data_IF_390361039355
#
_entry.id   IF_390361039355
#
_cell.length_a   1.000
_cell.length_b   1.000
_cell.length_c   1.000
_cell.angle_alpha   90.00
_cell.angle_beta   90.00
_cell.angle_gamma   90.00
#
_symmetry.space_group_name_H-M   'P 1'
#
loop_
_entity.id
_entity.type
_entity.pdbx_description
1 polymer ?
#
# COMPACT_ATOMS: atom_id res chain seq x y z
N UNK A 1 -53.88 -28.76 -22.14
CA UNK A 1 -53.04 -29.29 -21.15
C UNK A 1 -52.99 -28.81 -19.88
N UNK A 2 -53.84 -29.29 -18.78
CA UNK A 2 -53.68 -28.80 -17.40
C UNK A 2 -52.41 -28.48 -16.78
N UNK A 3 -52.08 -27.40 -16.39
CA UNK A 3 -50.82 -26.84 -15.70
C UNK A 3 -51.09 -27.67 -14.44
N UNK A 4 -49.89 -28.90 -14.00
CA UNK A 4 -50.37 -29.26 -12.67
C UNK A 4 -50.18 -28.11 -11.56
N UNK A 5 -51.37 -27.91 -11.27
CA UNK A 5 -51.75 -27.61 -10.21
C UNK A 5 -51.31 -27.97 -8.47
N UNK A 6 -50.16 -28.02 -8.18
CA UNK A 6 -49.43 -27.98 -7.08
C UNK A 6 -50.18 -27.47 -5.68
N UNK A 7 -50.70 -28.19 -4.88
CA UNK A 7 -51.13 -27.34 -3.31
C UNK A 7 -49.67 -26.60 -3.29
N UNK A 8 -50.66 -24.98 -2.70
CA UNK A 8 -49.87 -24.05 -2.11
C UNK A 8 -49.89 -23.89 -0.88
N UNK A 9 -48.24 -23.58 -0.26
CA UNK A 9 -48.64 -23.44 1.18
C UNK A 9 -49.35 -22.46 2.03
N UNK A 10 -50.46 -22.65 2.13
CA UNK A 10 -51.57 -21.83 3.18
C UNK A 10 -50.68 -20.98 4.34
N UNK A 11 -50.38 -19.58 4.35
CA UNK A 11 -50.36 -19.30 6.15
C UNK A 11 -51.27 -18.13 5.83
N UNK A 12 -51.49 -18.29 7.53
CA UNK A 12 -52.30 -17.83 8.28
C UNK A 12 -52.19 -15.83 8.26
N UNK A 13 -50.97 -15.86 8.14
CA UNK A 13 -50.57 -14.21 8.39
C UNK A 13 -48.90 -13.85 7.86
N UNK A 14 -49.02 -12.87 7.17
CA UNK A 14 -47.30 -12.49 6.92
C UNK A 14 -46.42 -12.69 8.03
N UNK A 15 -46.96 -12.78 9.14
CA UNK A 15 -45.82 -12.70 10.64
C UNK A 15 -45.45 -14.82 10.75
N UNK A 16 -46.32 -15.22 10.19
CA UNK A 16 -45.80 -16.67 10.33
C UNK A 16 -44.47 -17.15 9.19
N UNK A 17 -44.53 -16.33 8.00
CA UNK A 17 -43.44 -16.04 7.33
C UNK A 17 -42.56 -15.81 7.99
N UNK A 18 -42.15 -14.40 8.28
CA UNK A 18 -41.44 -13.88 9.28
C UNK A 18 -40.90 -14.82 10.21
N UNK A 19 -41.63 -15.76 11.31
CA UNK A 19 -41.53 -15.96 12.07
C UNK A 19 -40.57 -17.68 11.74
N UNK A 20 -41.19 -18.10 10.43
CA UNK A 20 -40.59 -19.57 9.84
C UNK A 20 -38.83 -18.79 9.36
N UNK A 21 -38.78 -17.35 8.66
CA UNK A 21 -37.55 -17.01 8.41
C UNK A 21 -36.88 -16.88 9.65
N UNK A 22 -37.11 -15.97 10.66
CA UNK A 22 -36.25 -15.85 11.64
C UNK A 22 -36.35 -16.85 12.64
N UNK A 23 -36.48 -18.13 12.81
CA UNK A 23 -36.71 -19.38 13.16
C UNK A 23 -35.38 -20.05 12.98
N UNK A 24 -35.69 -20.07 11.48
CA UNK A 24 -34.66 -20.82 10.97
C UNK A 24 -33.46 -20.28 10.68
N UNK A 25 -33.24 -19.14 10.78
CA UNK A 25 -32.11 -18.15 10.46
C UNK A 25 -31.37 -18.45 12.37
N UNK A 26 -32.26 -18.00 13.33
CA UNK A 26 -31.67 -18.44 14.92
C UNK A 26 -30.99 -20.10 15.08
N UNK A 27 -31.98 -20.82 14.16
CA UNK A 27 -31.57 -22.26 14.74
C UNK A 27 -30.29 -22.49 13.93
N UNK A 28 -29.90 -22.27 12.62
CA UNK A 28 -28.91 -22.04 11.69
C UNK A 28 -28.05 -21.68 12.29
N UNK A 29 -27.79 -20.37 13.14
CA UNK A 29 -26.72 -19.74 13.80
C UNK A 29 -26.32 -21.11 14.91
N UNK A 30 -26.92 -21.08 15.84
CA UNK A 30 -27.12 -22.31 17.31
C UNK A 30 -26.34 -23.98 16.39
N UNK A 31 -26.69 -23.70 15.56
CA UNK A 31 -26.21 -25.12 14.83
C UNK A 31 -24.88 -25.12 13.96
N UNK A 32 -24.76 -24.16 13.58
CA UNK A 32 -23.39 -23.57 13.60
C UNK A 32 -22.28 -23.20 14.30
N UNK A 33 -22.92 -23.34 15.21
CA UNK A 33 -22.11 -22.50 17.46
C UNK A 33 -21.89 -23.66 17.33
N UNK A 34 -22.46 -25.17 17.82
CA UNK A 34 -22.68 -26.23 18.25
C UNK A 34 -21.57 -27.17 17.57
N UNK A 35 -21.57 -27.52 15.97
CA UNK A 35 -20.79 -28.10 14.96
C UNK A 35 -19.26 -27.28 14.61
N UNK A 36 -18.86 -26.03 15.12
CA UNK A 36 -17.76 -25.49 14.46
C UNK A 36 -16.68 -26.11 15.39
N UNK A 37 -15.64 -26.77 15.22
CA UNK A 37 -14.73 -26.93 16.24
C UNK A 37 -14.22 -26.26 17.06
N UNK A 38 -13.92 -26.73 18.65
CA UNK A 38 -13.91 -25.92 19.48
C UNK A 38 -12.39 -24.93 19.80
N UNK A 39 -11.63 -25.04 18.86
CA UNK A 39 -10.47 -24.39 18.52
C UNK A 39 -10.85 -22.70 17.73
N UNK A 40 -11.99 -22.65 17.29
CA UNK A 40 -12.60 -21.70 16.15
C UNK A 40 -14.01 -21.12 16.94
N UNK A 41 -13.97 -21.58 18.06
CA UNK A 41 -15.33 -20.82 18.83
C UNK A 41 -15.30 -19.77 18.77
N UNK A 42 -13.96 -18.82 18.46
CA UNK A 42 -13.90 -16.90 18.62
C UNK A 42 -14.91 -16.36 17.63
N UNK A 43 -15.42 -15.68 18.02
CA UNK A 43 -16.42 -14.87 17.46
C UNK A 43 -15.87 -14.02 16.22
N UNK A 44 -14.57 -13.94 15.90
CA UNK A 44 -13.88 -13.00 15.03
C UNK A 44 -13.22 -14.57 14.26
N UNK A 45 -13.75 -15.53 14.39
CA UNK A 45 -13.21 -16.26 12.96
C UNK A 45 -13.67 -15.98 11.41
N UNK A 46 -12.58 -15.55 10.71
CA UNK A 46 -13.15 -15.67 9.25
C UNK A 46 -13.72 -16.71 8.27
N UNK A 47 -13.50 -18.12 8.70
CA UNK A 47 -13.85 -19.17 8.40
C UNK A 47 -15.57 -19.61 9.19
N UNK A 48 -16.13 -18.88 9.66
CA UNK A 48 -16.76 -19.00 10.87
C UNK A 48 -17.86 -18.31 10.11
N UNK A 49 -17.37 -16.51 9.57
CA UNK A 49 -18.14 -15.47 9.40
C UNK A 49 -18.55 -16.19 7.80
N UNK A 50 -17.62 -16.63 6.84
CA UNK A 50 -18.04 -16.86 5.45
C UNK A 50 -18.85 -17.96 5.50
N UNK A 51 -19.17 -19.06 5.92
CA UNK A 51 -19.63 -20.40 6.59
C UNK A 51 -21.33 -19.41 6.70
N UNK A 52 -21.27 -18.26 8.02
CA UNK A 52 -22.67 -17.64 7.93
C UNK A 52 -23.26 -17.21 7.20
N UNK A 53 -22.22 -16.36 6.38
CA UNK A 53 -23.19 -15.86 5.32
C UNK A 53 -23.21 -16.70 4.10
N UNK A 54 -23.17 -18.07 4.17
CA UNK A 54 -23.06 -18.81 2.73
C UNK A 54 -24.47 -19.39 3.18
N UNK A 55 -24.88 -19.63 4.42
CA UNK A 55 -26.33 -20.31 5.01
C UNK A 55 -26.89 -19.44 5.07
N UNK A 56 -26.59 -18.00 5.62
CA UNK A 56 -27.83 -16.89 5.37
C UNK A 56 -27.98 -16.73 4.00
N UNK A 57 -27.22 -16.95 2.74
CA UNK A 57 -27.46 -16.40 1.47
C UNK A 57 -28.63 -18.02 0.93
N UNK A 58 -28.04 -19.23 1.60
CA UNK A 58 -28.80 -19.99 0.77
C UNK A 58 -30.03 -20.25 1.88
N UNK A 59 -30.35 -19.51 2.81
CA UNK A 59 -32.05 -19.23 3.30
C UNK A 59 -32.86 -18.37 2.65
N UNK A 60 -32.15 -16.88 2.28
CA UNK A 60 -32.64 -16.36 1.75
C UNK A 60 -33.07 -16.66 0.18
N UNK A 61 -32.07 -17.38 -0.57
CA UNK A 61 -32.17 -17.94 -1.89
C UNK A 61 -33.62 -18.84 -1.65
N UNK A 62 -33.67 -20.10 -0.56
CA UNK A 62 -34.89 -20.58 -0.55
C UNK A 62 -36.22 -20.02 -0.29
N UNK A 63 -36.10 -19.41 0.74
CA UNK A 63 -37.15 -18.36 1.10
C UNK A 63 -37.80 -17.92 -0.50
N UNK A 64 -37.14 -16.77 -1.01
CA UNK A 64 -37.21 -16.17 -2.16
C UNK A 64 -38.15 -17.15 -3.08
N UNK A 65 -36.83 -18.30 -3.49
CA UNK A 65 -37.57 -18.82 -4.08
C UNK A 65 -39.13 -20.20 -4.17
N UNK A 66 -39.20 -20.09 -2.89
CA UNK A 66 -41.00 -20.52 -2.04
C UNK A 66 -41.94 -19.60 -2.41
N UNK A 67 -41.55 -18.63 -2.07
CA UNK A 67 -42.13 -17.13 -2.06
C UNK A 67 -43.46 -17.95 -3.30
N UNK A 68 -43.67 -18.02 -4.35
CA UNK A 68 -44.48 -18.25 -5.28
C UNK A 68 -45.58 -19.51 -4.85
N UNK A 69 -45.08 -20.53 -4.34
CA UNK A 69 -45.57 -21.08 -3.84
C UNK A 69 -46.20 -21.32 -2.67
N UNK A 70 -46.73 -19.95 -1.42
CA UNK A 70 -47.28 -19.60 -0.87
C UNK A 70 -48.62 -18.58 -0.83
N UNK A 71 -49.24 -18.81 -0.27
CA UNK A 71 -50.61 -18.23 -0.66
C UNK A 71 -50.66 -17.50 0.99
N UNK A 72 -51.31 -16.64 1.27
CA UNK A 72 -51.77 -16.01 2.65
C UNK A 72 -52.73 -15.87 2.47
N UNK A 73 -53.92 -16.58 3.55
CA UNK A 73 -55.37 -16.64 3.69
C UNK A 73 -56.22 -16.17 2.02
N UNK A 74 -55.44 -17.24 1.52
CA UNK A 74 -56.40 -17.53 0.44
C UNK A 74 -55.88 -16.37 -0.99
N UNK A 75 -54.54 -15.34 -0.57
CA UNK A 75 -54.23 -14.72 -1.50
C UNK A 75 -52.81 -15.24 -2.01
N UNK A 76 -52.48 -15.17 -3.36
CA UNK A 76 -51.23 -15.46 -4.23
C UNK A 76 -50.69 -14.38 -3.73
N UNK A 77 -48.77 -14.39 -2.90
CA UNK A 77 -48.04 -13.54 -2.83
C UNK A 77 -47.74 -12.84 -3.75
N UNK A 78 -47.93 -13.32 -4.94
CA UNK A 78 -47.98 -12.82 -6.53
C UNK A 78 -48.89 -12.09 -6.85
N UNK A 79 -50.46 -12.44 -6.76
CA UNK A 79 -51.51 -11.48 -7.00
C UNK A 79 -51.24 -10.60 -6.10
N UNK A 80 -50.86 -10.49 -4.90
CA UNK A 80 -50.87 -9.14 -4.22
C UNK A 80 -50.28 -8.05 -4.75
N UNK A 81 -48.87 -8.10 -5.49
CA UNK A 81 -48.32 -6.92 -5.64
C UNK A 81 -48.80 -6.80 -7.47
N UNK A 82 -49.40 -7.17 -8.30
CA UNK A 82 -49.58 -7.08 -9.32
C UNK A 82 -50.85 -5.80 -9.56
N UNK A 83 -51.68 -5.89 -8.12
CA UNK A 83 -52.48 -4.96 -7.99
C UNK A 83 -51.97 -2.68 -7.98
N UNK A 84 -50.92 -3.21 -7.35
CA UNK A 84 -50.42 -1.60 -7.65
C UNK A 84 -49.87 -1.32 -9.17
N UNK A 85 -51.01 -0.66 -10.19
CA UNK A 85 -50.62 -0.38 -11.27
C UNK A 85 -49.82 0.90 -11.42
N UNK A 86 -48.55 0.82 -11.76
CA UNK A 86 -47.72 2.00 -12.44
C UNK A 86 -46.89 1.30 -13.73
N UNK A 87 -47.19 2.01 -14.80
CA UNK A 87 -46.76 1.37 -15.81
C UNK A 87 -44.92 1.21 -16.13
N UNK A 88 -44.31 0.35 -15.93
CA UNK A 88 -43.41 -0.54 -16.19
C UNK A 88 -43.56 -2.18 -16.11
N UNK A 89 -42.82 -2.49 -17.73
CA UNK A 89 -43.09 -4.02 -18.25
C UNK A 89 -41.41 -4.45 -18.08
N UNK A 90 -40.64 -4.20 -16.79
CA UNK A 90 -40.30 -5.18 -15.94
C UNK A 90 -40.19 -6.27 -14.98
N UNK A 91 -40.25 -7.42 -14.88
CA UNK A 91 -40.42 -8.51 -13.62
C UNK A 91 -39.74 -7.88 -12.64
N UNK A 92 -40.76 -7.44 -11.97
CA UNK A 92 -41.02 -7.39 -10.54
C UNK A 92 -40.96 -8.53 -9.67
N UNK A 93 -39.50 -8.57 -9.34
CA UNK A 93 -39.25 -9.99 -8.53
C UNK A 93 -39.61 -9.88 -7.02
N UNK A 94 -40.84 -10.31 -6.77
CA UNK A 94 -41.00 -10.03 -5.09
C UNK A 94 -40.05 -10.58 -4.54
N UNK A 95 -39.21 -8.96 -3.73
CA UNK A 95 -37.98 -9.10 -2.65
C UNK A 95 -38.81 -9.66 -1.48
N UNK A 96 -38.42 -10.62 -0.79
CA UNK A 96 -38.57 -11.20 0.28
C UNK A 96 -38.67 -10.67 1.34
N UNK A 97 -37.80 -9.70 1.42
CA UNK A 97 -37.61 -8.07 2.42
C UNK A 97 -38.78 -7.71 2.35
N UNK A 98 -39.95 -6.95 1.24
CA UNK A 98 -40.85 -6.46 1.02
C UNK A 98 -42.01 -6.92 1.98
N UNK A 99 -42.06 -8.55 1.95
CA UNK A 99 -43.23 -9.30 2.20
C UNK A 99 -42.55 -9.36 4.05
N UNK A 100 -41.39 -9.69 4.53
CA UNK A 100 -40.94 -9.51 5.82
C UNK A 100 -41.47 -8.40 6.66
N UNK A 101 -41.40 -6.98 5.79
CA UNK A 101 -40.94 -6.17 6.53
C UNK A 101 -42.56 -5.21 6.14
N UNK A 102 -43.56 -5.90 5.74
CA UNK A 102 -44.96 -5.51 5.40
C UNK A 102 -45.83 -5.30 6.94
N UNK A 103 -44.93 -5.14 7.83
CA UNK A 103 -45.16 -5.09 9.19
C UNK A 103 -44.72 -4.58 10.29
N UNK A 104 -43.56 -4.27 9.99
CA UNK A 104 -41.91 -4.05 10.94
C UNK A 104 -42.47 -2.96 10.72
N UNK A 105 -42.69 -2.01 11.06
CA UNK A 105 -42.53 -0.37 11.86
C UNK A 105 -40.66 -0.52 11.81
N UNK A 106 -40.20 0.37 10.94
CA UNK A 106 -38.80 0.13 10.34
C UNK A 106 -38.40 0.70 12.09
N UNK A 107 -37.70 0.14 12.66
CA UNK A 107 -37.23 -0.20 13.55
C UNK A 107 -35.84 0.18 13.59
N UNK A 108 -35.73 2.06 13.26
CA UNK A 108 -34.57 2.37 13.52
C UNK A 108 -34.06 2.14 14.61
N UNK A 109 -32.96 1.91 14.76
CA UNK A 109 -31.44 1.42 16.18
C UNK A 109 -31.94 3.04 16.78
N UNK A 110 -31.92 3.53 17.72
CA UNK A 110 -31.80 4.55 18.66
C UNK A 110 -30.23 4.85 17.47
N UNK A 111 -30.34 6.24 17.37
CA UNK A 111 -29.24 6.63 16.94
C UNK A 111 -28.08 7.34 18.44
N UNK A 112 -27.24 6.33 18.12
CA UNK A 112 -25.69 6.34 19.13
C UNK A 112 -25.19 7.89 19.32
N UNK A 113 -25.71 8.36 20.07
CA UNK A 113 -25.15 10.24 20.41
C UNK A 113 -23.53 9.95 20.27
N UNK A 114 -23.34 9.09 21.25
CA UNK A 114 -21.73 9.63 22.00
C UNK A 114 -20.97 8.47 20.63
N UNK A 115 -21.21 7.54 19.47
CA UNK A 115 -20.55 7.20 18.72
C UNK A 115 -20.46 8.35 17.58
N UNK A 116 -21.70 9.35 17.53
CA UNK A 116 -21.63 10.58 16.57
C UNK A 116 -20.34 11.61 17.51
N UNK A 117 -20.83 11.88 18.36
CA UNK A 117 -19.72 12.58 18.96
C UNK A 117 -18.60 12.22 18.90
N UNK A 118 -18.02 11.16 19.02
CA UNK A 118 -16.60 10.48 18.62
C UNK A 118 -16.43 10.78 17.01
N UNK A 119 -17.08 10.24 16.21
CA UNK A 119 -17.05 10.26 14.61
C UNK A 119 -16.58 11.73 14.55
N UNK A 120 -17.16 12.68 14.97
CA UNK A 120 -17.24 14.34 14.80
C UNK A 120 -16.07 14.52 15.21
N UNK A 121 -15.76 14.40 16.48
CA UNK A 121 -14.33 14.84 17.04
C UNK A 121 -13.09 13.64 16.18
N UNK A 122 -13.29 12.76 15.76
CA UNK A 122 -12.02 12.08 14.90
C UNK A 122 -11.90 12.74 13.93
N UNK A 123 -13.22 13.51 12.98
CA UNK A 123 -12.80 14.24 11.87
C UNK A 123 -12.71 15.62 12.17
N UNK A 124 -12.71 16.13 13.35
CA UNK A 124 -11.56 17.41 13.77
C UNK A 124 -10.41 16.99 14.06
N UNK A 125 -10.31 16.09 14.73
CA UNK A 125 -8.68 15.81 14.59
C UNK A 125 -8.16 15.72 12.64
N UNK A 126 -8.76 14.83 12.34
CA UNK A 126 -8.20 14.35 11.01
C UNK A 126 -8.05 15.67 10.28
N UNK A 127 -8.91 16.77 10.50
CA UNK A 127 -8.81 18.12 9.57
C UNK A 127 -7.49 18.79 10.15
N UNK A 128 -7.52 18.75 11.46
CA UNK A 128 -6.57 19.79 12.01
C UNK A 128 -5.14 19.17 11.95
N UNK A 129 -4.95 17.96 11.70
CA UNK A 129 -3.22 17.05 11.31
C UNK A 129 -3.10 17.07 10.41
N UNK A 130 -4.62 17.25 8.93
CA UNK A 130 -4.04 17.42 7.76
C UNK A 130 -3.62 18.68 7.46
N UNK A 131 -4.13 19.82 8.55
CA UNK A 131 -3.71 21.37 8.25
C UNK A 131 -2.14 21.52 8.74
N UNK A 132 -1.84 20.76 9.83
CA UNK A 132 -0.54 21.04 10.61
C UNK A 132 0.46 19.79 9.42
N UNK A 133 0.42 19.12 9.01
CA UNK A 133 1.16 18.33 8.13
C UNK A 133 1.19 19.29 6.76
N UNK A 134 0.48 19.79 6.07
CA UNK A 134 0.30 20.71 5.46
C UNK A 134 1.12 22.11 5.34
N UNK A 135 1.59 22.46 6.81
CA UNK A 135 1.96 23.84 7.38
C UNK A 135 3.32 23.26 7.50
N UNK A 136 3.98 22.23 8.22
CA UNK A 136 4.75 21.40 8.26
C UNK A 136 5.71 21.29 7.14
N UNK A 137 5.18 20.74 6.04
CA UNK A 137 5.77 20.46 4.62
C UNK A 137 5.31 21.87 3.94
N UNK A 138 5.15 23.13 4.63
CA UNK A 138 5.71 24.18 4.37
C UNK A 138 7.04 24.99 4.65
N UNK A 139 6.68 24.75 5.75
CA UNK A 139 7.49 25.45 6.90
C UNK A 139 8.78 24.60 7.11
N UNK A 140 8.93 23.34 7.37
CA UNK A 140 10.18 22.95 7.90
C UNK A 140 11.13 22.54 7.02
N UNK A 141 11.04 22.50 5.69
CA UNK A 141 12.05 22.74 4.49
C UNK A 141 12.62 24.00 4.92
N UNK A 142 12.01 25.32 5.11
CA UNK A 142 12.69 26.40 5.47
C UNK A 142 13.33 26.98 6.09
N UNK A 143 12.55 26.76 7.33
CA UNK A 143 13.35 26.06 8.56
C UNK A 143 14.64 25.39 8.75
N UNK A 144 14.69 24.25 8.12
CA UNK A 144 15.84 23.64 8.40
C UNK A 144 17.02 24.22 7.59
N UNK A 145 16.18 24.76 6.34
CA UNK A 145 17.63 25.68 5.37
C UNK A 145 18.49 26.88 6.41
N UNK A 146 17.33 27.46 7.11
CA UNK A 146 18.22 28.48 7.92
C UNK A 146 18.99 28.42 9.13
N UNK A 147 18.49 26.95 9.92
CA UNK A 147 19.06 26.38 11.00
C UNK A 147 20.64 25.81 10.18
N UNK A 148 20.82 25.45 8.96
CA UNK A 148 22.04 25.20 8.08
C UNK A 148 22.56 26.08 8.01
N UNK A 149 22.38 27.31 7.69
CA UNK A 149 22.80 28.73 7.01
C UNK A 149 23.36 29.26 8.29
N UNK A 150 22.61 29.28 9.58
CA UNK A 150 23.59 29.76 10.82
C UNK A 150 24.11 28.89 11.52
N UNK A 151 24.15 27.63 11.15
CA UNK A 151 25.78 26.29 11.47
C UNK A 151 26.36 26.99 10.87
N UNK A 152 26.51 26.81 9.50
CA UNK A 152 27.67 26.74 8.41
C UNK A 152 28.18 28.49 8.78
N UNK A 153 27.30 29.78 8.93
CA UNK A 153 28.27 31.25 9.06
C UNK A 153 28.68 31.04 10.49
N UNK A 154 27.97 30.21 11.69
CA UNK A 154 28.68 30.30 12.76
C UNK A 154 29.81 29.70 12.53
N UNK A 155 29.98 28.30 11.76
CA UNK A 155 31.34 27.16 11.55
C UNK A 155 32.41 28.33 11.15
N UNK A 156 31.99 29.09 10.01
CA UNK A 156 32.97 29.97 9.10
C UNK A 156 33.95 31.47 9.69
N UNK A 157 32.83 32.07 11.03
CA UNK A 157 33.43 33.02 12.03
C UNK A 157 34.16 32.38 12.33
N UNK A 158 34.35 31.15 13.30
CA UNK A 158 35.43 30.28 14.10
C UNK A 158 36.21 29.60 13.07
N UNK A 159 36.24 29.46 11.90
CA UNK A 159 37.38 29.19 11.38
C UNK A 159 38.58 30.65 10.99
N UNK A 160 37.50 31.59 10.61
CA UNK A 160 38.32 32.87 10.13
C UNK A 160 39.23 33.00 11.62
N UNK A 161 38.26 32.97 12.93
CA UNK A 161 39.42 33.44 14.23
C UNK A 161 40.29 32.53 14.08
N UNK A 162 40.84 31.06 14.17
CA UNK A 162 41.35 30.01 14.42
C UNK A 162 42.70 29.90 13.27
N UNK A 163 42.70 30.62 12.09
CA UNK A 163 43.74 30.92 11.26
C UNK A 163 44.29 32.34 11.59
N UNK A 164 43.79 33.27 11.69
CA UNK A 164 44.76 34.51 12.11
C UNK A 164 45.83 34.12 13.15
N UNK A 165 46.09 32.53 13.90
CA UNK A 165 46.85 32.32 15.19
C UNK A 165 47.98 31.20 14.38
N UNK A 166 48.01 31.01 13.00
CA UNK A 166 48.74 30.20 11.84
C UNK A 166 48.98 30.71 10.79
N UNK A 167 48.81 32.18 10.57
CA UNK A 167 50.09 32.79 9.49
C UNK A 167 50.92 33.45 10.31
N UNK A 168 52.18 32.10 10.97
CA UNK A 168 53.68 32.66 11.07
C UNK A 168 54.34 31.74 11.24
N UNK A 169 53.97 30.45 10.40
CA UNK A 169 55.04 29.13 10.30
C UNK A 169 54.37 28.36 8.96
N UNK A 170 54.84 28.88 7.97
CA UNK A 170 56.02 27.84 7.01
C UNK A 170 55.53 28.43 5.51
N UNK A 171 56.36 29.49 5.37
CA UNK A 171 57.20 30.02 4.19
C UNK A 171 58.19 30.05 3.77
N UNK A 172 58.82 28.04 4.31
CA UNK A 172 59.53 27.61 3.15
C UNK A 172 59.65 27.58 1.62
N UNK A 173 59.62 28.62 0.89
CA UNK A 173 59.82 28.66 -0.39
C UNK A 173 61.31 27.62 -0.86
N UNK A 174 60.55 26.00 -0.43
CA UNK A 174 62.08 25.57 -1.70
C UNK A 174 61.62 25.66 -2.96
N UNK A 175 61.92 27.10 -3.94
CA UNK A 175 61.84 26.82 -5.24
C UNK A 175 63.51 26.66 -5.69
N UNK A 176 63.06 24.98 -5.71
CA UNK A 176 64.32 24.48 -6.59
C UNK A 176 63.79 24.33 -8.07
N UNK A 177 64.00 25.25 -8.73
CA UNK A 177 64.01 24.78 -10.10
C UNK A 177 64.72 23.36 -10.56
N UNK A 178 64.52 22.08 -10.91
CA UNK A 178 65.02 21.21 -11.73
C UNK A 178 64.23 21.28 -12.88
N UNK A 179 64.39 22.03 -13.96
CA UNK A 179 64.24 22.19 -15.57
C UNK A 179 64.97 20.79 -16.18
N UNK A 180 64.37 19.78 -15.51
CA UNK A 180 65.25 18.36 -17.32
C UNK A 180 64.71 17.58 -16.45
N UNK A 181 63.63 16.73 -17.23
CA UNK A 181 63.26 15.31 -17.69
C UNK A 181 61.45 15.16 -18.15
N UNK A 182 61.20 15.32 -19.43
CA UNK A 182 60.63 15.00 -19.73
C UNK A 182 60.31 13.51 -20.37
N UNK A 183 58.78 12.87 -19.84
CA UNK A 183 58.04 11.27 -20.04
C UNK A 183 59.14 10.36 -19.68
N UNK A 184 58.46 10.09 -18.43
CA UNK A 184 57.96 8.72 -17.01
C UNK A 184 57.09 9.70 -16.33
N UNK A 185 55.80 9.36 -16.20
CA UNK A 185 55.13 9.13 -15.06
C UNK A 185 54.28 10.47 -14.52
N UNK A 186 53.73 11.04 -15.62
CA UNK A 186 52.15 12.05 -15.58
C UNK A 186 51.25 11.18 -14.45
N UNK A 187 51.33 9.93 -14.47
CA UNK A 187 49.93 9.66 -13.61
C UNK A 187 51.16 9.10 -12.38
N UNK A 188 51.93 8.92 -11.80
CA UNK A 188 52.47 9.05 -10.16
C UNK A 188 52.95 10.42 -10.16
N UNK A 189 52.88 11.55 -10.46
CA UNK A 189 52.38 13.03 -10.35
C UNK A 189 51.55 12.88 -9.65
N UNK A 190 49.97 12.46 -10.03
CA UNK A 190 48.94 12.65 -10.39
C UNK A 190 48.27 12.14 -8.83
N UNK A 191 48.92 10.89 -8.68
CA UNK A 191 49.06 9.99 -7.57
C UNK A 191 49.49 10.88 -6.42
N UNK A 192 50.95 11.32 -6.59
CA UNK A 192 51.38 12.05 -5.25
C UNK A 192 50.58 12.97 -4.90
N UNK A 193 50.06 13.50 -5.89
CA UNK A 193 49.03 14.81 -5.53
C UNK A 193 47.76 14.40 -4.76
N UNK A 194 47.06 13.96 -5.27
CA UNK A 194 45.87 12.98 -4.92
C UNK A 194 46.33 12.73 -3.18
N UNK A 195 47.58 11.81 -2.74
CA UNK A 195 48.26 11.17 -1.78
C UNK A 195 47.96 12.95 -0.44
N UNK A 196 48.85 13.80 -1.55
CA UNK A 196 49.08 14.95 -0.42
C UNK A 196 47.47 15.92 0.01
N UNK A 197 46.59 15.83 -1.11
CA UNK A 197 45.06 16.02 -1.39
C UNK A 197 44.59 15.43 0.26
N UNK A 198 44.75 13.83 0.14
CA UNK A 198 44.22 12.90 0.70
C UNK A 198 44.46 12.95 2.35
N UNK A 199 46.59 13.55 2.47
CA UNK A 199 46.71 13.79 3.82
C UNK A 199 46.51 15.10 4.31
N UNK A 200 46.13 15.84 3.58
CA UNK A 200 45.39 17.31 3.83
C UNK A 200 44.02 17.00 4.52
N UNK A 201 43.17 16.31 3.80
CA UNK A 201 41.76 15.98 4.23
C UNK A 201 41.69 15.45 5.35
N UNK A 202 42.46 14.09 5.54
CA UNK A 202 42.73 13.39 6.54
C UNK A 202 43.43 14.06 7.76
N UNK A 203 44.09 15.43 8.00
CA UNK A 203 44.45 16.05 8.88
C UNK A 203 43.05 16.88 9.55
N UNK A 204 42.34 17.66 8.41
CA UNK A 204 41.10 18.32 9.16
C UNK A 204 40.19 17.39 9.39
N UNK A 205 40.10 16.06 9.27
CA UNK A 205 39.15 15.50 9.39
C UNK A 205 39.58 15.08 11.01
N UNK A 206 40.59 15.17 11.43
CA UNK A 206 41.66 14.90 12.86
C UNK A 206 40.91 16.02 13.57
N UNK A 207 41.35 16.84 13.09
CA UNK A 207 41.14 17.94 13.83
C UNK A 207 39.46 18.32 14.29
N UNK A 208 38.61 18.20 13.24
CA UNK A 208 37.36 18.23 13.14
C UNK A 208 36.88 16.51 13.08
N UNK A 209 36.69 16.26 14.10
CA UNK A 209 35.90 14.63 14.47
C UNK A 209 34.67 14.79 13.98
N UNK A 210 33.48 15.58 14.51
CA UNK A 210 32.35 16.14 14.14
C UNK A 210 31.66 16.25 12.56
N UNK A 211 32.75 16.82 11.61
CA UNK A 211 32.30 16.53 10.27
C UNK A 211 32.30 14.69 9.70
N UNK A 212 32.63 14.05 10.26
CA UNK A 212 32.42 12.71 9.55
C UNK A 212 31.02 13.02 9.77
N UNK A 213 30.34 12.49 8.78
CA UNK A 213 29.19 12.50 8.30
C UNK A 213 28.86 10.75 8.68
N UNK A 214 28.40 10.58 10.38
CA UNK A 214 27.73 9.57 11.14
C UNK A 214 26.64 9.36 10.96
N UNK A 215 26.13 8.49 8.88
CA UNK A 215 24.67 7.87 8.54
C UNK A 215 24.41 6.64 9.96
N UNK A 216 23.71 7.09 10.12
CA UNK A 216 22.95 5.62 11.19
C UNK A 216 22.68 4.79 9.97
N UNK A 217 23.43 3.75 10.25
CA UNK A 217 23.88 2.65 9.30
C UNK A 217 22.96 1.42 10.15
N UNK A 218 21.80 1.53 10.65
CA UNK A 218 21.85 0.35 11.56
C UNK A 218 22.19 -0.68 12.41
N UNK A 219 22.48 -2.01 12.06
CA UNK A 219 23.23 -2.77 13.14
C UNK A 219 24.61 -2.54 12.75
N UNK A 220 25.50 -3.41 13.04
CA UNK A 220 27.46 -3.64 12.86
C UNK A 220 27.29 -4.48 11.53
N UNK A 221 26.62 -5.39 11.53
CA UNK A 221 26.44 -6.02 10.34
C UNK A 221 26.23 -5.58 9.30
N UNK A 222 25.25 -5.13 9.21
CA UNK A 222 24.66 -3.68 7.97
C UNK A 222 25.42 -3.32 7.73
N UNK A 223 26.59 -2.13 8.44
CA UNK A 223 27.32 -1.37 8.60
C UNK A 223 28.67 -2.19 7.36
N UNK A 224 28.52 -3.40 7.77
CA UNK A 224 29.82 -4.29 7.49
C UNK A 224 29.71 -4.51 5.49
N UNK A 225 28.52 -5.13 5.59
CA UNK A 225 27.86 -4.98 4.24
C UNK A 225 27.37 -3.93 3.62
N UNK A 226 27.32 -2.78 4.08
CA UNK A 226 27.47 -1.42 3.05
C UNK A 226 29.33 -0.88 2.41
N UNK A 227 30.19 -1.82 3.59
CA UNK A 227 31.56 -1.35 3.61
C UNK A 227 32.00 -2.12 2.32
N UNK A 228 31.25 -3.61 2.68
CA UNK A 228 31.89 -4.86 1.51
C UNK A 228 30.81 -4.53 0.33
N UNK A 229 30.13 -3.58 -0.34
CA UNK A 229 28.98 -3.58 -1.42
C UNK A 229 27.93 -4.10 -1.47
N UNK A 230 28.05 -5.60 -0.38
CA UNK A 230 27.15 -7.18 -0.28
C UNK A 230 25.40 -6.58 -0.46
N UNK A 231 25.29 -4.92 0.52
CA UNK A 231 23.88 -4.51 0.81
C UNK A 231 23.32 -4.29 -0.92
N UNK A 232 23.72 -4.08 -1.98
CA UNK A 232 23.49 -3.93 -3.41
C UNK A 232 22.37 -5.30 -3.93
N UNK A 233 23.33 -6.50 -3.43
CA UNK A 233 22.81 -7.39 -4.15
C UNK A 233 21.78 -8.12 -3.03
N UNK A 234 21.64 -7.70 -1.78
CA UNK A 234 20.35 -7.70 -1.09
C UNK A 234 19.18 -7.33 -1.51
N UNK A 235 19.37 -5.91 -1.77
CA UNK A 235 17.99 -5.22 -2.36
C UNK A 235 17.36 -5.65 -3.89
N UNK A 236 18.88 -6.18 -4.25
CA UNK A 236 18.42 -6.52 -5.75
C UNK A 236 18.00 -7.77 -5.51
N UNK A 237 17.93 -8.75 -4.79
CA UNK A 237 17.36 -10.40 -4.75
C UNK A 237 15.88 -10.00 -3.97
N UNK A 238 15.80 -8.81 -2.85
CA UNK A 238 14.68 -8.23 -2.34
C UNK A 238 13.48 -8.26 -3.42
N UNK A 239 14.03 -7.14 -4.19
CA UNK A 239 13.07 -7.03 -5.49
C UNK A 239 12.70 -8.12 -6.25
N UNK A 240 13.57 -8.60 -6.63
CA UNK A 240 13.55 -10.20 -7.52
C UNK A 240 12.20 -10.77 -7.17
N UNK A 241 12.48 -11.23 -5.68
CA UNK A 241 11.54 -12.30 -4.50
C UNK A 241 10.13 -11.22 -4.70
N UNK A 242 10.39 -10.00 -4.15
CA UNK A 242 8.75 -9.50 -4.51
C UNK A 242 8.44 -9.10 -5.99
N UNK A 243 9.50 -9.34 -7.03
CA UNK A 243 8.64 -8.99 -8.25
C UNK A 243 8.36 -10.74 -8.56
N UNK A 244 8.79 -11.88 -8.26
CA UNK A 244 8.02 -13.10 -8.25
C UNK A 244 6.68 -13.11 -7.27
N UNK A 245 6.47 -12.69 -5.91
CA UNK A 245 5.44 -12.74 -5.29
C UNK A 245 4.29 -11.82 -6.22
N UNK A 246 5.01 -10.54 -6.68
CA UNK A 246 3.71 -9.35 -7.46
C UNK A 246 3.00 -10.00 -8.61
N UNK A 247 4.22 -11.10 -9.55
CA UNK A 247 4.11 -12.27 -10.75
C UNK A 247 3.55 -12.66 -11.01
N UNK A 248 2.93 -13.60 -9.67
CA UNK A 248 2.24 -14.92 -9.46
C UNK A 248 1.02 -14.85 -9.22
N UNK A 249 0.75 -13.42 -9.76
CA UNK A 249 -1.19 -13.39 -9.70
C UNK A 249 -1.85 -12.86 -11.22
N UNK A 250 -1.28 -12.52 -11.94
CA UNK A 250 -1.17 -12.63 -13.44
C UNK A 250 -0.98 -13.69 -14.41
N UNK A 251 -1.55 -14.39 -15.02
CA UNK A 251 -1.20 -15.52 -16.27
C UNK A 251 -0.90 -14.70 -17.14
N UNK A 252 0.33 -14.80 -17.83
CA UNK A 252 0.85 -14.58 -19.19
C UNK A 252 1.86 -15.60 -19.50
N UNK A 253 1.02 -16.56 -20.19
CA UNK A 253 1.67 -17.95 -20.26
C UNK A 253 2.93 -18.01 -21.73
N UNK A 254 3.77 -18.91 -20.99
CA UNK A 254 5.42 -18.86 -21.76
C UNK A 254 4.37 -19.61 -23.12
N UNK A 255 3.89 -19.08 -24.11
CA UNK A 255 3.57 -19.61 -25.00
C UNK A 255 4.45 -19.47 -26.66
N UNK A 256 5.46 -20.52 -27.03
CA UNK A 256 5.55 -20.59 -28.33
C UNK A 256 6.67 -20.03 -28.94
N UNK A 257 7.85 -20.48 -29.24
CA UNK A 257 8.82 -19.91 -30.55
C UNK A 257 7.76 -20.12 -31.44
N UNK A 258 8.29 -19.21 -32.72
CA UNK A 258 7.77 -18.98 -34.22
C UNK A 258 6.47 -18.27 -35.14
N UNK A 259 7.12 -17.34 -35.55
CA UNK A 259 6.21 -16.73 -37.08
C UNK A 259 6.62 -15.28 -37.38
N UNK A 260 7.10 -14.70 -38.77
CA UNK A 260 7.21 -14.21 -38.98
C UNK A 260 6.06 -13.02 -39.29
N UNK A 261 6.84 -11.67 -39.55
CA UNK A 261 6.17 -10.65 -40.96
C UNK A 261 4.89 -10.12 -40.66
N UNK A 262 5.07 -8.79 -41.23
CA UNK A 262 3.75 -7.47 -41.62
C UNK A 262 3.32 -6.59 -40.69
N UNK A 263 3.46 -5.38 -41.13
CA UNK A 263 3.21 -4.25 -40.50
C UNK A 263 1.79 -3.96 -40.81
N UNK A 264 1.51 -2.80 -39.95
CA UNK A 264 0.63 -1.84 -40.14
C UNK A 264 -0.41 -1.08 -39.46
N UNK A 265 -0.23 0.40 -38.98
CA UNK A 265 -1.23 1.04 -38.56
C UNK A 265 -2.77 0.79 -37.43
N UNK A 266 -2.71 1.77 -37.02
CA UNK A 266 -3.18 2.87 -36.41
C UNK A 266 -4.84 2.49 -35.08
N UNK A 267 -4.68 4.01 -34.37
CA UNK A 267 -5.26 4.52 -33.32
C UNK A 267 -6.33 3.54 -32.40
N UNK A 268 -5.65 4.86 -31.27
CA UNK A 268 -7.10 4.69 -30.08
C UNK A 268 -7.05 3.60 -28.77
N UNK A 269 -6.28 4.24 -27.75
CA UNK A 269 -6.66 4.14 -26.40
C UNK A 269 -5.94 3.90 -25.26
N UNK A 270 -5.65 4.71 -24.04
CA UNK A 270 -5.24 4.91 -22.98
C UNK A 270 -3.91 4.48 -22.94
N UNK A 271 -3.11 5.67 -22.28
CA UNK A 271 -1.92 5.85 -21.81
C UNK A 271 -1.59 5.44 -20.46
N UNK A 272 -1.52 3.80 -20.44
CA UNK A 272 -0.97 3.46 -19.36
C UNK A 272 0.22 2.44 -19.98
N UNK A 273 1.43 3.14 -20.57
CA UNK A 273 2.76 2.53 -21.08
C UNK A 273 3.62 2.81 -19.99
N UNK A 274 3.64 1.18 -19.46
CA UNK A 274 5.27 0.84 -18.76
C UNK A 274 5.38 1.52 -17.64
N UNK A 275 5.60 0.96 -16.35
CA UNK A 275 6.36 1.07 -15.13
C UNK A 275 7.67 -0.11 -15.46
N UNK A 276 7.70 -1.00 -16.14
CA UNK A 276 8.32 -2.05 -16.29
C UNK A 276 9.77 -1.45 -17.20
N UNK A 277 9.98 -0.60 -17.91
CA UNK A 277 11.02 -0.26 -18.45
C UNK A 277 12.14 1.07 -17.35
N UNK A 278 11.34 1.61 -16.07
CA UNK A 278 12.48 2.35 -15.60
C UNK A 278 12.66 1.61 -14.26
N UNK A 279 12.53 0.74 -13.73
CA UNK A 279 13.12 0.29 -13.00
C UNK A 279 14.48 -0.76 -13.07
N UNK A 280 13.84 -1.83 -14.41
CA UNK A 280 15.49 -2.61 -14.95
C UNK A 280 16.45 -1.72 -15.01
N UNK A 281 16.52 -0.21 -15.83
CA UNK A 281 16.83 0.25 -15.88
C UNK A 281 17.74 1.15 -14.83
N UNK A 282 17.12 1.15 -13.48
CA UNK A 282 17.91 1.25 -12.23
C UNK A 282 18.57 0.20 -11.70
N UNK A 283 18.05 -0.96 -11.82
CA UNK A 283 19.26 -1.90 -11.36
C UNK A 283 20.20 -1.98 -12.13
N UNK A 284 20.23 -2.06 -13.37
CA UNK A 284 21.37 -2.03 -14.26
C UNK A 284 22.56 -0.88 -14.26
N UNK A 285 22.07 0.25 -14.21
CA UNK A 285 22.56 1.79 -13.61
C UNK A 285 23.15 1.43 -11.86
N UNK A 286 22.38 0.65 -10.77
CA UNK A 286 23.33 0.59 -10.02
C UNK A 286 24.55 -0.47 -9.48
N UNK A 287 24.05 -1.51 -10.83
CA UNK A 287 25.47 -2.46 -10.89
C UNK A 287 26.78 -2.10 -11.59
N UNK A 288 26.28 -1.15 -12.82
CA UNK A 288 26.95 -0.27 -13.22
C UNK A 288 27.72 0.84 -12.47
N UNK A 289 27.39 1.52 -11.10
CA UNK A 289 27.61 2.36 -10.34
C UNK A 289 28.95 2.01 -9.53
N UNK A 290 28.61 0.30 -8.96
CA UNK A 290 29.76 -0.35 -8.46
C UNK A 290 30.80 -0.94 -9.20
N UNK A 291 30.98 -1.21 -10.73
CA UNK A 291 31.98 -1.17 -11.17
C UNK A 291 32.76 0.12 -11.47
N UNK A 292 32.30 1.08 -11.28
CA UNK A 292 33.33 2.20 -10.85
C UNK A 292 33.49 2.42 -9.87
N UNK A 293 33.18 2.38 -8.68
CA UNK A 293 33.81 2.12 -7.87
C UNK A 293 34.64 1.10 -7.56
N UNK A 294 34.78 0.19 -8.08
CA UNK A 294 35.64 -0.60 -7.76
C UNK A 294 36.97 -0.62 -8.64
N UNK A 295 37.21 0.15 -9.84
CA UNK A 295 38.29 0.63 -10.69
C UNK A 295 38.66 1.69 -10.32
N UNK A 296 38.13 2.73 -9.18
CA UNK A 296 38.96 3.83 -8.82
C UNK A 296 39.84 3.32 -7.36
#
# INVERSE_FOLDING_TARGET
MQEPHHRKIELQSTADLSYLYTNTLTVAREKIDLHFPPSANDDSDPMKERVRNLVDGFINKTFTSAIPSISINGIDTTAASSKKKGTSRDEQTIHLESLLTARESIEYEPFDTDLAARLTSLYAQLESLTTTVAQMRRDAPLKAAKAYEEALTSALLNDDDDDDDDIDEDYDVDDKHDDMQVDADADQRQEEEKKRDIERIQRILQKHPEWLLQAPVGTEQVQGRWRDGDMSDVYARSLETLFKLQGEGSGIGYGNEDEEDGGGSSYMAGGAGAPLATTVGKAERARLATGVVEKM
#
